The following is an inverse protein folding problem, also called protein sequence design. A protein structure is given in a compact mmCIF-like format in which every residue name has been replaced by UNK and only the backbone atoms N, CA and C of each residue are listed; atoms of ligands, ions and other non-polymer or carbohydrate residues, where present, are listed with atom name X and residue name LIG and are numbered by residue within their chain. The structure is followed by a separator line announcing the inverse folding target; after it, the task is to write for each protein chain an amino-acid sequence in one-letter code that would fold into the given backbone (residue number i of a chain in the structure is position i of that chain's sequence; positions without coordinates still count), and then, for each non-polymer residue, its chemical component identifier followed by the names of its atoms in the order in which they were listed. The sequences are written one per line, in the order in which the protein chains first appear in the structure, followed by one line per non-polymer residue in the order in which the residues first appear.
data_IF_128965616758
#
_entry.id   IF_128965616758
#
_cell.length_a   1.000
_cell.length_b   1.000
_cell.length_c   1.000
_cell.angle_alpha   90.00
_cell.angle_beta   90.00
_cell.angle_gamma   90.00
#
_symmetry.space_group_name_H-M   'P 1'
#
loop_
_entity.id
_entity.type
_entity.pdbx_description
1 polymer ?
#
# COMPACT_ATOMS: atom_id res chain seq x y z
N UNK A 1 -10.21 -13.08 -29.78
CA UNK A 1 -9.77 -11.66 -28.65
C UNK A 1 -8.87 -10.76 -29.70
N UNK A 2 -9.24 -9.88 -29.22
CA UNK A 2 -8.11 -8.51 -30.46
C UNK A 2 -6.82 -8.30 -30.07
N UNK A 3 -5.85 -8.31 -30.77
CA UNK A 3 -4.57 -7.79 -30.46
C UNK A 3 -4.23 -6.96 -29.46
N UNK A 4 -5.48 -5.79 -29.65
CA UNK A 4 -5.54 -4.51 -28.49
C UNK A 4 -5.85 -5.02 -27.20
N UNK A 5 -6.93 -6.20 -26.91
CA UNK A 5 -7.61 -6.33 -25.77
C UNK A 5 -6.56 -7.27 -25.17
N UNK A 6 -5.76 -8.10 -26.03
CA UNK A 6 -4.62 -8.76 -25.53
C UNK A 6 -3.72 -8.17 -25.06
N UNK A 7 -3.31 -7.03 -25.24
CA UNK A 7 -2.02 -6.34 -24.42
C UNK A 7 -2.65 -5.80 -23.66
N UNK A 8 -4.01 -5.12 -23.42
CA UNK A 8 -4.45 -4.41 -22.08
C UNK A 8 -4.71 -5.81 -20.61
N UNK A 9 -5.03 -6.71 -21.70
CA UNK A 9 -5.13 -7.99 -20.71
C UNK A 9 -3.78 -7.75 -19.72
N UNK A 10 -2.57 -8.02 -20.61
CA UNK A 10 -1.22 -8.13 -20.34
C UNK A 10 -1.16 -6.75 -19.14
N UNK A 11 -1.21 -5.77 -19.48
CA UNK A 11 -1.17 -4.46 -18.63
C UNK A 11 -1.95 -4.26 -17.32
N UNK A 12 -2.83 -4.83 -17.38
CA UNK A 12 -3.82 -5.49 -16.00
C UNK A 12 -3.26 -6.21 -15.35
N UNK A 13 -2.62 -7.92 -15.95
CA UNK A 13 -1.91 -8.66 -15.05
C UNK A 13 -0.59 -8.00 -14.41
N UNK A 14 0.16 -6.85 -15.09
CA UNK A 14 1.33 -6.19 -14.73
C UNK A 14 1.16 -5.29 -13.63
N UNK A 15 -0.16 -5.00 -13.57
CA UNK A 15 -1.01 -3.81 -12.41
C UNK A 15 -0.96 -4.47 -11.40
N UNK A 16 -1.97 -5.29 -11.45
CA UNK A 16 -2.83 -6.69 -10.30
C UNK A 16 -0.96 -6.88 -9.64
N UNK A 17 0.09 -7.34 -10.17
CA UNK A 17 1.70 -7.92 -9.73
C UNK A 17 1.75 -7.00 -8.77
N UNK A 18 2.18 -5.52 -9.90
CA UNK A 18 2.39 -4.51 -8.95
C UNK A 18 1.86 -3.82 -7.63
N UNK A 19 0.57 -4.09 -8.23
CA UNK A 19 -0.77 -3.81 -6.75
C UNK A 19 -0.27 -4.67 -5.32
N UNK A 20 -0.01 -5.97 -5.76
CA UNK A 20 -0.07 -7.32 -4.50
C UNK A 20 1.53 -6.95 -4.30
N UNK A 21 2.44 -6.59 -4.81
CA UNK A 21 3.93 -6.24 -4.29
C UNK A 21 4.11 -4.85 -3.17
N UNK A 22 3.25 -3.89 -3.67
CA UNK A 22 2.65 -2.77 -2.88
C UNK A 22 2.34 -3.21 -1.46
N UNK A 23 1.05 -4.08 -1.53
CA UNK A 23 0.18 -4.72 -0.39
C UNK A 23 1.14 -5.54 0.27
N UNK A 24 1.86 -5.87 -0.10
CA UNK A 24 3.53 -6.83 0.73
C UNK A 24 3.95 -6.15 1.52
N UNK A 25 4.51 -5.32 0.60
CA UNK A 25 5.30 -3.80 1.35
C UNK A 25 4.81 -3.21 2.20
N UNK A 26 3.43 -2.82 2.51
CA UNK A 26 2.82 -2.20 3.45
C UNK A 26 2.42 -2.96 4.40
N UNK A 27 2.26 -4.77 4.55
CA UNK A 27 2.24 -5.32 5.16
C UNK A 27 3.86 -5.52 6.22
N UNK A 28 4.64 -5.77 5.64
CA UNK A 28 6.37 -6.00 6.34
C UNK A 28 6.24 -4.15 6.77
N UNK A 29 6.56 -3.14 6.45
CA UNK A 29 6.21 -1.77 7.00
C UNK A 29 5.63 -1.80 8.23
N UNK A 30 3.77 -2.00 8.18
CA UNK A 30 2.69 -2.47 9.04
C UNK A 30 3.60 -2.93 10.58
N UNK A 31 4.38 -4.07 10.21
CA UNK A 31 5.34 -5.09 11.29
C UNK A 31 6.53 -4.53 11.45
N UNK A 32 6.85 -3.81 11.03
CA UNK A 32 8.19 -3.06 11.28
C UNK A 32 7.55 -2.19 12.59
N UNK A 33 6.75 -1.06 12.10
CA UNK A 33 5.99 -0.29 13.04
C UNK A 33 5.82 -0.51 13.94
N UNK A 34 4.48 -1.33 13.80
CA UNK A 34 4.01 -2.41 15.36
C UNK A 34 5.43 -2.75 16.13
N UNK A 35 6.32 -3.02 16.01
CA UNK A 35 7.66 -3.45 16.74
C UNK A 35 8.58 -2.33 17.42
N UNK A 36 8.80 -1.23 16.54
CA UNK A 36 9.48 -0.26 17.00
C UNK A 36 8.12 0.49 17.91
N UNK A 37 7.02 0.41 17.81
CA UNK A 37 6.18 1.29 18.99
C UNK A 37 6.23 0.14 20.31
N UNK A 38 6.01 -1.34 19.89
CA UNK A 38 6.43 -1.64 21.52
C UNK A 38 7.51 -1.60 21.69
N UNK A 39 8.69 -1.30 21.08
CA UNK A 39 9.97 -0.98 21.39
C UNK A 39 10.31 0.56 22.50
N UNK A 40 9.36 1.04 21.55
CA UNK A 40 9.64 2.78 22.55
C UNK A 40 8.98 2.55 23.84
N UNK A 41 7.65 1.99 23.87
CA UNK A 41 6.55 1.57 24.82
C UNK A 41 7.31 0.34 26.04
N UNK A 42 8.29 -0.15 25.72
CA UNK A 42 9.31 -0.78 26.50
C UNK A 42 10.37 -0.15 27.26
N UNK A 43 10.93 0.74 26.21
CA UNK A 43 12.09 1.45 26.78
C UNK A 43 11.33 3.17 27.59
N UNK A 44 10.09 3.41 27.77
CA UNK A 44 9.43 4.22 28.32
C UNK A 44 9.10 3.66 29.50
N UNK A 45 8.75 2.13 30.06
CA UNK A 45 8.79 1.58 31.27
C UNK A 45 9.82 1.75 31.97
N UNK A 46 10.84 1.11 31.37
CA UNK A 46 12.34 0.90 31.59
C UNK A 46 12.75 2.52 32.81
N UNK A 47 12.12 3.11 31.53
CA UNK A 47 12.72 4.77 32.05
C UNK A 47 11.64 5.38 33.62
N UNK A 48 10.65 4.99 33.22
CA UNK A 48 9.79 5.21 34.75
C UNK A 48 10.21 3.99 35.70
N UNK A 49 10.73 2.99 35.68
CA UNK A 49 11.44 2.26 36.27
C UNK A 49 12.03 2.86 37.15
N UNK A 50 13.61 3.07 36.09
CA UNK A 50 14.86 3.74 36.72
C UNK A 50 14.39 5.25 37.82
N UNK A 51 13.56 6.03 36.92
CA UNK A 51 12.89 7.25 37.80
C UNK A 51 12.28 6.95 39.01
N UNK A 52 11.81 5.69 39.71
CA UNK A 52 11.36 5.44 40.60
C UNK A 52 12.24 4.76 41.42
N UNK A 53 12.90 4.08 40.91
CA UNK A 53 14.24 3.56 41.74
C UNK A 53 15.65 4.45 42.43
N UNK A 54 15.47 5.28 41.13
CA UNK A 54 16.19 6.34 41.55
C UNK A 54 15.93 7.57 42.43
N UNK A 55 14.54 7.49 42.98
CA UNK A 55 13.50 8.44 43.90
C UNK A 55 13.42 7.32 45.65
N UNK A 56 13.54 6.43 45.11
CA UNK A 56 13.58 5.25 46.27
C UNK A 56 15.11 5.69 46.80
N UNK A 57 15.87 5.34 46.30
CA UNK A 57 17.76 5.71 46.65
C UNK A 57 17.74 6.95 47.15
N UNK A 58 17.17 8.06 46.84
CA UNK A 58 16.92 9.39 47.08
C UNK A 58 16.77 9.29 48.67
N UNK A 59 15.56 8.80 48.78
CA UNK A 59 14.71 8.76 50.25
C UNK A 59 15.21 7.67 51.33
N UNK A 60 15.86 6.38 51.15
CA UNK A 60 16.26 5.60 51.39
C UNK A 60 17.66 5.39 52.67
N UNK A 61 18.42 6.32 51.87
CA UNK A 61 19.79 6.48 52.05
C UNK A 61 20.81 8.09 52.15
N UNK A 62 21.64 7.25 53.33
CA UNK A 62 22.78 8.57 53.11
C UNK A 62 24.10 7.81 52.37
N UNK A 63 23.25 8.50 50.94
CA UNK A 63 24.23 8.18 49.92
C UNK A 63 25.17 8.54 49.78
N UNK A 64 26.23 8.27 49.13
CA UNK A 64 27.55 8.78 48.97
C UNK A 64 27.16 9.62 47.52
N UNK A 65 28.18 10.65 47.36
CA UNK A 65 28.06 11.51 45.78
C UNK A 65 28.44 10.68 44.78
N UNK A 66 29.02 9.72 44.97
CA UNK A 66 29.38 8.21 43.62
C UNK A 66 28.05 7.23 43.28
N UNK A 67 27.92 6.96 44.03
CA UNK A 67 26.33 6.53 44.14
C UNK A 67 25.05 7.01 43.64
N UNK A 68 25.31 8.35 44.14
CA UNK A 68 24.18 9.60 43.39
C UNK A 68 24.56 10.14 41.75
N UNK A 69 25.67 9.98 41.56
CA UNK A 69 26.44 10.28 40.59
C UNK A 69 25.54 9.26 38.87
N UNK A 70 26.18 8.03 39.84
CA UNK A 70 25.71 6.68 38.89
C UNK A 70 24.39 6.51 38.58
N UNK A 71 23.73 6.95 39.49
CA UNK A 71 21.95 6.72 39.34
C UNK A 71 21.57 7.78 38.10
N UNK A 72 22.25 8.85 38.52
CA UNK A 72 21.50 9.52 37.23
C UNK A 72 22.54 9.87 35.94
N UNK A 73 23.61 9.25 35.81
CA UNK A 73 24.21 8.66 34.70
C UNK A 73 23.12 7.43 34.06
N UNK A 74 22.61 6.32 34.85
CA UNK A 74 21.98 5.24 34.18
C UNK A 74 20.76 6.16 33.81
N UNK A 75 20.19 7.05 34.64
CA UNK A 75 18.54 7.48 34.32
C UNK A 75 18.67 8.17 32.71
N UNK A 76 20.30 8.89 32.65
CA UNK A 76 20.11 10.15 31.24
C UNK A 76 20.55 8.84 30.38
N UNK A 77 20.94 7.74 30.51
CA UNK A 77 21.06 7.16 29.51
C UNK A 77 19.93 5.83 29.19
N UNK A 78 18.99 5.56 29.84
CA UNK A 78 17.38 5.19 29.92
C UNK A 78 16.98 6.24 28.71
N UNK A 79 16.94 7.91 29.21
CA UNK A 79 15.99 8.64 28.44
C UNK A 79 17.19 8.89 26.82
N UNK A 80 18.07 8.81 27.02
CA UNK A 80 18.95 8.61 25.38
C UNK A 80 18.11 7.73 24.49
N UNK A 81 18.02 6.28 25.30
CA UNK A 81 17.69 5.24 24.73
C UNK A 81 15.88 5.26 24.39
N UNK A 82 15.18 6.07 25.00
CA UNK A 82 13.76 6.17 24.78
C UNK A 82 14.07 7.37 23.75
N UNK A 83 14.85 8.06 23.84
CA UNK A 83 14.46 9.19 22.79
C UNK A 83 15.02 8.58 21.08
N UNK A 84 16.23 7.91 21.46
CA UNK A 84 16.24 6.60 19.99
C UNK A 84 15.24 5.91 19.67
N UNK A 85 14.66 5.28 20.58
CA UNK A 85 13.34 4.17 20.17
C UNK A 85 11.84 5.21 19.46
N UNK A 86 11.96 6.74 20.49
CA UNK A 86 10.65 7.53 20.21
C UNK A 86 11.03 8.17 18.61
N UNK A 87 12.10 7.79 18.13
CA UNK A 87 12.82 8.55 16.80
C UNK A 87 12.55 7.54 15.87
N UNK A 88 12.77 6.41 15.94
CA UNK A 88 12.99 4.83 15.13
C UNK A 88 11.13 4.55 14.97
N UNK A 89 10.51 4.91 16.06
CA UNK A 89 8.95 4.48 16.07
C UNK A 89 8.29 5.60 14.90
N UNK A 90 8.82 6.54 15.34
CA UNK A 90 8.57 7.97 14.13
C UNK A 90 8.93 7.94 12.65
N UNK A 91 9.88 7.08 12.55
CA UNK A 91 10.45 7.06 11.30
C UNK A 91 9.39 5.80 10.33
N UNK A 92 9.05 4.56 11.51
CA UNK A 92 8.73 3.45 11.28
C UNK A 92 7.02 4.03 10.46
N UNK A 93 6.76 4.70 11.08
CA UNK A 93 5.19 5.47 11.17
C UNK A 93 5.50 5.83 9.51
N UNK A 94 6.16 6.92 9.68
CA UNK A 94 6.52 7.86 8.09
C UNK A 94 6.67 6.44 7.10
N UNK A 95 7.55 5.27 7.20
CA UNK A 95 7.74 4.43 6.25
C UNK A 95 6.59 3.94 6.07
N UNK A 96 5.44 3.52 6.41
CA UNK A 96 4.29 3.18 6.61
C UNK A 96 2.97 3.86 6.24
N UNK A 97 2.69 5.15 6.15
CA UNK A 97 2.52 6.23 5.72
C UNK A 97 2.42 6.06 3.61
N UNK A 98 4.05 6.24 3.74
CA UNK A 98 4.77 6.42 2.36
C UNK A 98 4.17 5.20 1.41
N UNK A 99 3.79 3.91 2.46
CA UNK A 99 3.39 2.71 1.69
C UNK A 99 2.09 2.24 1.58
N UNK A 100 1.04 2.88 1.80
CA UNK A 100 0.07 3.14 2.18
C UNK A 100 -0.52 4.18 0.82
N UNK A 101 0.61 5.23 0.79
CA UNK A 101 0.18 6.06 -0.45
C UNK A 101 0.73 5.70 -1.61
N UNK A 102 1.26 4.73 -1.54
CA UNK A 102 1.97 3.79 -2.93
C UNK A 102 1.28 2.57 -3.28
N UNK A 103 0.34 2.36 -1.99
CA UNK A 103 -0.98 1.20 -2.49
C UNK A 103 -2.22 1.75 -2.78
N UNK A 104 -2.47 3.26 -2.84
CA UNK A 104 -3.36 3.84 -2.74
C UNK A 104 -3.24 3.88 -4.83
N UNK A 105 -2.27 4.43 -5.05
CA UNK A 105 -1.52 4.90 -6.53
C UNK A 105 -1.39 3.84 -6.99
N UNK A 106 -1.48 2.70 -6.77
CA UNK A 106 -0.85 1.32 -7.84
C UNK A 106 -2.49 0.85 -7.80
N UNK A 107 -3.40 0.99 -7.02
CA UNK A 107 -4.91 0.79 -6.98
C UNK A 107 -5.43 1.73 -8.08
N UNK A 108 -4.71 3.10 -7.94
CA UNK A 108 -5.79 3.98 -9.07
C UNK A 108 -5.71 3.90 -10.23
N UNK A 109 -4.04 3.97 -10.38
CA UNK A 109 -3.50 3.23 -11.87
C UNK A 109 -4.29 1.58 -12.02
N UNK A 110 -4.40 0.61 -11.70
CA UNK A 110 -5.08 -0.56 -12.51
C UNK A 110 -6.38 0.03 -12.26
N UNK A 111 -7.27 0.70 -11.85
CA UNK A 111 -8.57 1.07 -12.21
C UNK A 111 -8.63 1.80 -13.12
N UNK A 112 -7.19 2.56 -13.55
CA UNK A 112 -7.29 3.35 -14.68
C UNK A 112 -7.38 2.58 -16.03
N UNK A 113 -6.71 1.19 -15.99
CA UNK A 113 -6.62 0.46 -16.87
C UNK A 113 -7.66 -0.79 -17.19
N UNK A 114 -8.20 -0.54 -16.02
CA UNK A 114 -9.72 -1.66 -16.25
C UNK A 114 -10.79 -0.89 -16.97
N UNK A 115 -10.93 0.58 -16.65
CA UNK A 115 -11.64 1.53 -17.62
C UNK A 115 -11.20 1.07 -18.91
N UNK A 116 -9.93 1.35 -19.03
CA UNK A 116 -9.80 1.44 -20.29
C UNK A 116 -10.13 0.08 -20.88
N UNK A 117 -10.12 -0.82 -20.57
CA UNK A 117 -9.85 -2.19 -21.07
C UNK A 117 -11.89 -2.45 -21.31
N UNK A 118 -12.92 -1.79 -20.38
CA UNK A 118 -14.38 -1.79 -20.67
C UNK A 118 -14.86 -0.67 -21.63
N UNK A 119 -14.14 0.18 -21.55
CA UNK A 119 -13.92 1.21 -23.13
C UNK A 119 -14.01 0.44 -24.31
N UNK A 120 -12.37 -0.17 -24.83
CA UNK A 120 -12.05 -0.81 -25.77
C UNK A 120 -13.03 -2.06 -25.78
N UNK A 121 -13.50 -2.68 -24.89
CA UNK A 121 -14.83 -3.89 -25.41
C UNK A 121 -16.18 -2.76 -25.27
N UNK A 122 -16.60 -2.36 -25.37
CA UNK A 122 -17.82 -1.51 -25.26
C UNK A 122 -17.27 -0.76 -26.53
N UNK A 123 -16.59 -0.80 -27.15
CA UNK A 123 -15.77 -0.03 -28.86
C UNK A 123 -16.24 -1.57 -29.36
N UNK A 124 -15.57 -2.29 -28.94
CA UNK A 124 -15.36 -3.71 -29.83
C UNK A 124 -16.73 -4.07 -30.60
N UNK A 125 -17.38 -4.20 -29.03
CA UNK A 125 -18.50 -4.79 -29.45
C UNK A 125 -19.67 -3.56 -30.12
N UNK A 126 -19.69 -2.36 -30.18
CA UNK A 126 -20.03 -1.51 -31.22
C UNK A 126 -20.05 -1.60 -32.35
N UNK A 127 -18.55 -1.62 -32.97
CA UNK A 127 -18.24 -1.73 -34.42
C UNK A 127 -18.73 -3.12 -35.17
N UNK A 128 -18.52 -4.06 -34.36
CA UNK A 128 -19.25 -5.50 -34.45
C UNK A 128 -20.70 -5.48 -34.98
N UNK A 129 -21.29 -4.72 -33.94
CA UNK A 129 -22.86 -4.52 -34.41
C UNK A 129 -22.84 -3.70 -35.43
N UNK A 130 -21.90 -2.87 -35.83
CA UNK A 130 -22.41 -2.09 -36.92
C UNK A 130 -21.78 -2.83 -38.32
N UNK A 131 -21.03 -3.62 -37.92
CA UNK A 131 -20.73 -4.31 -39.40
C UNK A 131 -21.43 -5.63 -39.44
N UNK A 132 -22.24 -6.42 -38.51
CA UNK A 132 -23.21 -7.42 -38.56
C UNK A 132 -24.72 -6.54 -39.28
N UNK A 133 -25.12 -5.59 -39.15
CA UNK A 133 -26.24 -4.69 -39.30
C UNK A 133 -25.68 -4.67 -40.61
N UNK A 134 -24.32 -3.74 -41.13
CA UNK A 134 -24.42 -3.74 -42.61
C UNK A 134 -24.55 -5.45 -43.71
N UNK A 135 -23.61 -6.02 -43.19
CA UNK A 135 -23.79 -7.57 -43.84
C UNK A 135 -25.32 -8.05 -43.82
N UNK A 136 -26.18 -7.82 -42.61
CA UNK A 136 -27.65 -8.17 -43.15
C UNK A 136 -27.94 -7.34 -43.74
N UNK A 137 -27.70 -6.12 -43.81
CA UNK A 137 -28.60 -4.56 -45.12
C UNK A 137 -27.93 -5.38 -46.44
N UNK A 138 -26.58 -5.65 -46.66
CA UNK A 138 -26.26 -6.09 -48.01
C UNK A 138 -26.89 -7.52 -48.45
N UNK A 139 -26.98 -8.28 -47.52
CA UNK A 139 -27.71 -9.94 -47.70
C UNK A 139 -29.34 -9.95 -48.00
N UNK A 140 -29.86 -8.68 -47.55
CA UNK A 140 -31.37 -8.42 -47.75
C UNK A 140 -31.27 -8.01 -48.91
N UNK A 141 -30.53 -7.01 -49.26
CA UNK A 141 -30.52 -5.88 -50.85
C UNK A 141 -30.35 -7.33 -51.57
N UNK A 142 -29.55 -8.39 -51.41
CA UNK A 142 -28.54 -9.10 -52.40
C UNK A 142 -29.77 -10.15 -52.97
N UNK A 143 -30.76 -10.27 -52.09
CA UNK A 143 -31.73 -11.38 -51.98
C UNK A 143 -33.02 -10.63 -52.86
N UNK A 144 -33.09 -9.62 -52.79
CA UNK A 144 -34.56 -8.35 -53.21
C UNK A 144 -33.68 -8.69 -54.92
N UNK A 145 -32.77 -8.32 -55.21
CA UNK A 145 -32.15 -8.05 -56.52
C UNK A 145 -31.98 -9.38 -57.50
N UNK A 146 -31.79 -10.90 -56.60
CA UNK A 146 -32.06 -11.70 -57.64
C UNK A 146 -33.80 -12.51 -57.27
N UNK A 147 -34.50 -11.70 -56.50
CA UNK A 147 -35.74 -12.20 -56.95
C UNK A 147 -36.69 -11.29 -58.14
N UNK A 148 -35.91 -10.00 -58.55
CA UNK A 148 -36.46 -8.91 -59.35
C UNK A 148 -35.30 -9.38 -61.13
N UNK A 149 -34.69 -10.00 -61.00
CA UNK A 149 -33.78 -10.80 -62.06
C UNK A 149 -34.79 -12.33 -62.27
N UNK A 150 -35.02 -12.89 -61.65
CA UNK A 150 -35.59 -14.54 -61.69
C UNK A 150 -37.51 -14.49 -62.40
N UNK A 151 -37.69 -12.93 -63.06
CA UNK A 151 -39.07 -12.63 -63.66
C UNK A 151 -38.55 -12.49 -65.03
#
# INVERSE_FOLDING_TARGET
MSPRRARIGKVITLREKALDERVAQLTDTRAAEAKALSAEEIRRRELEEASESRLKLAEEAALSASSWIEANEWLQSRQRQVEQARVEAAKAQLETRKAQGAVMTARSDLKKVELLSERIQKQEESEAQVLERRLEDELTSMRFRRTEDGK
#
